data_IF_506761871327
#
_entry.id   IF_506761871327
#
_cell.length_a   1.000
_cell.length_b   1.000
_cell.length_c   1.000
_cell.angle_alpha   90.00
_cell.angle_beta   90.00
_cell.angle_gamma   90.00
#
_symmetry.space_group_name_H-M   'P 1'
#
loop_
_entity.id
_entity.type
_entity.pdbx_description
1 polymer ?
#
# COMPACT_ATOMS: atom_id res chain seq x y z
N UNK A 1 34.42 5.85 -16.18
CA UNK A 1 34.04 4.48 -16.13
C UNK A 1 34.68 3.45 -16.27
N UNK A 2 34.70 2.22 -15.30
CA UNK A 2 35.52 1.03 -15.51
C UNK A 2 36.55 1.28 -16.37
N UNK A 3 37.77 1.38 -15.41
CA UNK A 3 39.04 0.73 -16.18
C UNK A 3 39.13 -0.41 -17.06
N UNK A 4 39.67 -0.57 -18.32
CA UNK A 4 39.16 -1.40 -18.95
C UNK A 4 40.51 -2.82 -18.17
N UNK A 5 41.26 -2.66 -17.38
CA UNK A 5 42.13 -3.38 -16.72
C UNK A 5 41.46 -4.09 -15.30
N UNK A 6 40.25 -3.62 -15.22
CA UNK A 6 39.51 -4.14 -14.21
C UNK A 6 38.56 -5.54 -14.42
N UNK A 7 39.38 -6.36 -13.36
CA UNK A 7 39.04 -8.00 -13.56
C UNK A 7 37.40 -8.14 -13.49
N UNK A 8 37.28 -9.03 -14.30
CA UNK A 8 35.55 -9.23 -14.72
C UNK A 8 35.10 -9.61 -13.79
N UNK A 9 35.61 -10.46 -12.67
CA UNK A 9 34.84 -10.71 -11.08
C UNK A 9 34.30 -9.29 -10.18
N UNK A 10 35.17 -8.52 -10.50
CA UNK A 10 34.76 -6.84 -9.77
C UNK A 10 33.80 -6.24 -10.66
N UNK A 11 33.61 -6.14 -12.43
CA UNK A 11 33.06 -5.71 -13.02
C UNK A 11 31.48 -6.53 -12.81
N UNK A 12 31.59 -8.10 -12.73
CA UNK A 12 30.45 -8.60 -12.39
C UNK A 12 29.72 -8.35 -10.92
N UNK A 13 30.37 -7.48 -10.06
CA UNK A 13 30.03 -7.52 -9.03
C UNK A 13 29.53 -6.55 -8.58
N UNK A 14 29.98 -5.27 -9.27
CA UNK A 14 29.30 -3.84 -9.66
C UNK A 14 28.46 -4.12 -9.83
N UNK A 15 27.87 -4.73 -11.26
CA UNK A 15 26.86 -5.06 -11.83
C UNK A 15 25.88 -5.40 -11.51
N UNK A 16 26.17 -6.59 -10.25
CA UNK A 16 25.39 -6.77 -9.68
C UNK A 16 24.25 -6.10 -8.55
N UNK A 17 25.34 -5.72 -7.76
CA UNK A 17 25.32 -4.64 -6.96
C UNK A 17 24.48 -3.03 -7.64
N UNK A 18 24.59 -2.92 -8.65
CA UNK A 18 23.45 -2.00 -9.09
C UNK A 18 22.15 -2.68 -9.17
N UNK A 19 22.36 -3.91 -10.08
CA UNK A 19 21.17 -4.20 -10.21
C UNK A 19 20.10 -4.62 -8.89
N UNK A 20 20.89 -4.95 -7.92
CA UNK A 20 20.46 -5.82 -6.73
C UNK A 20 19.38 -4.67 -6.12
N UNK A 21 20.67 -3.12 -5.74
CA UNK A 21 20.12 -1.97 -5.14
C UNK A 21 19.03 -1.02 -6.02
N UNK A 22 18.79 -1.44 -7.32
CA UNK A 22 17.76 -0.60 -8.42
C UNK A 22 16.23 -1.91 -7.89
N UNK A 23 16.62 -3.20 -7.78
CA UNK A 23 15.39 -3.90 -7.80
C UNK A 23 14.39 -3.80 -6.32
N UNK A 24 15.59 -3.61 -5.47
CA UNK A 24 15.11 -3.99 -3.87
C UNK A 24 14.55 -2.24 -3.83
N UNK A 25 15.00 -1.53 -3.95
CA UNK A 25 14.53 -0.38 -3.72
C UNK A 25 12.61 0.40 -4.48
N UNK A 26 13.00 -0.49 -6.06
CA UNK A 26 11.53 -0.64 -6.62
C UNK A 26 10.69 -1.84 -5.58
N UNK A 27 10.79 -2.63 -5.59
CA UNK A 27 10.23 -3.58 -4.74
C UNK A 27 9.50 -3.21 -3.31
N UNK A 28 10.62 -2.33 -2.71
CA UNK A 28 10.05 -1.62 -1.25
C UNK A 28 8.95 -0.47 -1.79
N UNK A 29 9.37 0.15 -2.46
CA UNK A 29 8.37 1.35 -2.84
C UNK A 29 6.83 0.56 -3.35
N UNK A 30 6.99 -0.73 -4.57
CA UNK A 30 5.62 -0.91 -4.32
C UNK A 30 5.28 -1.58 -3.26
N UNK A 31 5.90 -2.27 -2.35
CA UNK A 31 5.31 -2.70 -1.23
C UNK A 31 4.95 -1.57 -0.08
N UNK A 32 5.50 -0.61 -0.11
CA UNK A 32 5.02 1.06 -0.04
C UNK A 32 3.33 1.46 -0.39
N UNK A 33 3.54 1.16 -1.74
CA UNK A 33 2.25 1.70 -2.38
C UNK A 33 0.67 0.74 -2.67
N UNK A 34 1.16 -0.32 -2.50
CA UNK A 34 0.53 -1.53 -2.55
C UNK A 34 -0.97 -1.48 -1.78
N UNK A 35 -1.01 -0.69 -0.77
CA UNK A 35 -1.98 -0.98 0.02
C UNK A 35 -3.25 0.07 -0.78
N UNK A 36 -2.63 1.48 -1.32
CA UNK A 36 -3.51 2.69 -1.68
C UNK A 36 -4.69 2.42 -3.10
N UNK A 37 -5.96 2.69 -2.16
CA UNK A 37 -6.71 2.45 -3.32
C UNK A 37 -7.07 3.79 -4.12
N UNK A 38 -6.94 3.99 -5.28
CA UNK A 38 -7.19 5.06 -5.88
C UNK A 38 -8.80 5.57 -6.48
N UNK A 39 -9.50 4.46 -6.74
CA UNK A 39 -10.70 4.81 -6.11
C UNK A 39 -11.93 4.08 -5.99
N UNK A 40 -12.84 4.46 -4.62
CA UNK A 40 -13.79 4.03 -4.05
C UNK A 40 -14.85 4.18 -4.14
N UNK A 41 -16.02 3.47 -4.38
CA UNK A 41 -17.64 3.71 -4.62
C UNK A 41 -18.18 2.81 -3.95
N UNK A 42 -19.31 3.05 -3.30
CA UNK A 42 -20.67 2.07 -2.65
C UNK A 42 -21.61 3.42 -2.91
N UNK A 43 -22.34 2.31 -2.80
CA UNK A 43 -23.98 2.53 -2.99
C UNK A 43 -24.78 2.71 -1.86
N UNK A 44 -25.11 3.78 -0.86
CA UNK A 44 -25.72 3.48 0.65
C UNK A 44 -26.76 2.28 0.36
N UNK A 45 -26.84 1.62 1.20
CA UNK A 45 -27.63 0.77 1.54
C UNK A 45 -27.20 -1.14 1.13
N UNK A 46 -26.11 -0.88 0.26
CA UNK A 46 -25.25 -2.02 -0.48
C UNK A 46 -24.26 -2.44 1.38
N UNK A 47 -24.07 -3.87 0.89
CA UNK A 47 -23.08 -4.26 1.60
C UNK A 47 -22.34 -4.84 1.37
N UNK A 48 -21.85 -4.27 0.07
CA UNK A 48 -20.20 -4.36 -0.53
C UNK A 48 -19.89 -3.04 -1.41
N UNK A 49 -18.65 -2.78 -1.49
CA UNK A 49 -18.30 -1.34 -2.26
C UNK A 49 -16.83 -1.88 -3.06
N UNK A 50 -16.83 -1.23 -4.14
CA UNK A 50 -15.56 -1.00 -5.29
C UNK A 50 -14.29 -0.45 -4.57
N UNK A 51 -13.26 -0.97 -4.68
CA UNK A 51 -12.11 -0.45 -4.72
C UNK A 51 -11.36 -0.32 -5.99
N UNK A 52 -10.78 0.68 -6.62
CA UNK A 52 -9.91 0.82 -7.71
C UNK A 52 -8.40 0.55 -7.03
N UNK A 53 -8.06 0.05 -7.34
CA UNK A 53 -6.14 -0.48 -7.23
C UNK A 53 -5.33 -0.33 -8.03
N UNK A 54 -4.08 0.33 -7.77
CA UNK A 54 -2.74 -0.27 -9.06
C UNK A 54 -2.58 -1.27 -8.80
N UNK A 55 -1.65 -2.18 -9.95
CA UNK A 55 -1.39 -2.82 -10.26
C UNK A 55 0.25 -2.83 -10.14
N UNK A 56 1.22 -3.25 -9.98
CA UNK A 56 2.87 -3.19 -9.89
C UNK A 56 3.33 -2.40 -11.57
N UNK A 57 2.06 -3.03 -12.59
CA UNK A 57 2.64 -1.80 -14.07
C UNK A 57 1.15 -1.00 -14.06
N UNK A 58 0.88 -0.64 -12.76
CA UNK A 58 0.36 0.65 -12.96
C UNK A 58 -1.57 0.58 -13.81
N UNK A 59 -1.45 -0.63 -14.13
CA UNK A 59 -3.17 -1.09 -14.46
C UNK A 59 -4.37 -1.02 -13.18
N UNK A 60 -5.15 -0.88 -13.51
CA UNK A 60 -6.23 -0.52 -12.52
C UNK A 60 -6.93 -1.79 -12.35
N UNK A 61 -6.87 -2.25 -10.93
CA UNK A 61 -7.32 -3.62 -10.79
C UNK A 61 -8.68 -3.61 -9.91
N UNK A 62 -10.15 -3.31 -10.39
CA UNK A 62 -10.88 -3.73 -9.39
C UNK A 62 -11.29 -4.27 -8.68
N UNK A 63 -11.67 -4.48 -7.17
CA UNK A 63 -12.62 -5.41 -6.43
C UNK A 63 -13.37 -5.27 -5.85
N UNK A 64 -14.45 -5.79 -5.18
CA UNK A 64 -15.55 -6.07 -4.83
C UNK A 64 -14.89 -6.67 -3.63
N UNK A 65 -15.22 -5.97 -1.99
CA UNK A 65 -14.93 -5.87 -0.76
C UNK A 65 -16.30 -6.04 -0.04
N UNK A 66 -16.91 -6.67 1.16
CA UNK A 66 -18.19 -6.67 1.78
C UNK A 66 -16.82 -6.07 2.92
N UNK A 67 -18.34 -5.35 3.64
CA UNK A 67 -18.12 -4.52 5.14
C UNK A 67 -17.98 -6.08 5.96
N UNK A 68 -18.29 -7.07 5.94
CA UNK A 68 -18.54 -8.13 6.82
C UNK A 68 -16.73 -8.85 6.93
N UNK A 69 -15.97 -8.34 5.91
CA UNK A 69 -14.87 -9.31 5.55
C UNK A 69 -13.40 -7.98 6.36
N UNK A 70 -14.00 -6.74 6.47
CA UNK A 70 -12.91 -6.07 7.07
C UNK A 70 -12.93 -6.23 8.86
N UNK A 71 -11.19 -5.97 8.70
CA UNK A 71 -10.48 -6.19 9.70
C UNK A 71 -9.40 -5.24 9.83
N UNK A 72 -9.21 -4.84 11.80
CA UNK A 72 -8.25 -4.24 11.85
C UNK A 72 -7.17 -4.60 10.99
N UNK A 73 -6.14 -3.94 10.98
CA UNK A 73 -4.85 -4.00 10.09
C UNK A 73 -3.75 -4.29 11.54
N UNK A 74 -3.46 -5.94 11.43
CA UNK A 74 -2.50 -5.89 12.69
C UNK A 74 -0.97 -6.20 11.82
N UNK A 75 -0.79 -5.01 11.41
CA UNK A 75 0.79 -4.58 10.68
C UNK A 75 1.49 -3.59 10.91
N UNK A 76 2.73 -3.89 11.17
CA UNK A 76 3.27 -2.13 11.48
C UNK A 76 4.00 -1.56 10.46
N UNK A 77 3.20 -2.08 8.87
CA UNK A 77 3.33 -1.00 7.78
C UNK A 77 2.27 0.12 7.83
N UNK A 78 3.14 1.33 7.44
CA UNK A 78 2.81 2.54 7.27
C UNK A 78 1.72 2.64 6.38
N UNK A 79 0.72 3.64 6.71
CA UNK A 79 -0.52 3.66 5.20
C UNK A 79 -1.39 2.36 5.31
N UNK A 80 -2.33 1.72 6.23
CA UNK A 80 -2.94 0.98 6.35
C UNK A 80 -4.43 1.36 7.40
N UNK A 81 -5.34 1.43 6.50
CA UNK A 81 -6.52 1.46 7.14
C UNK A 81 -7.36 -0.20 7.88
N UNK A 82 -7.26 -0.47 6.74
CA UNK A 82 -7.86 -1.97 7.30
C UNK A 82 -7.86 -3.27 6.13
N UNK A 83 -7.66 -4.49 6.67
CA UNK A 83 -7.45 -5.72 6.20
C UNK A 83 -8.86 -6.47 5.91
N UNK A 84 -8.80 -6.69 4.26
CA UNK A 84 -9.94 -7.24 4.23
C UNK A 84 -9.38 -8.53 2.98
N UNK A 85 -10.03 -9.57 3.01
CA UNK A 85 -9.69 -10.97 2.34
C UNK A 85 -8.02 -11.03 1.86
N UNK A 86 -7.55 -11.44 3.40
CA UNK A 86 -5.68 -11.38 3.40
C UNK A 86 -4.73 -10.11 2.79
N UNK A 87 -5.41 -9.34 2.43
CA UNK A 87 -4.80 -7.64 1.85
C UNK A 87 -4.95 -6.37 2.76
N UNK A 88 -3.96 -5.77 2.55
CA UNK A 88 -3.83 -4.85 3.15
C UNK A 88 -4.26 -3.19 2.10
N UNK A 89 -5.25 -2.66 2.98
CA UNK A 89 -5.98 -1.36 2.00
C UNK A 89 -5.72 0.12 2.84
N UNK A 90 -5.52 0.68 1.90
CA UNK A 90 -5.13 2.26 2.37
C UNK A 90 -6.30 3.36 2.26
N UNK A 91 -7.07 4.08 2.65
CA UNK A 91 -7.87 4.85 2.08
C UNK A 91 -7.69 6.46 2.99
N UNK A 92 -7.34 7.16 2.04
CA UNK A 92 -6.98 8.63 2.50
C UNK A 92 -8.30 9.59 2.82
N UNK A 93 -7.88 9.78 4.07
CA UNK A 93 -9.29 10.70 4.78
C UNK A 93 -9.23 12.00 4.63
N UNK A 94 -8.00 12.32 4.01
CA UNK A 94 -8.63 14.04 3.64
C UNK A 94 -9.21 14.04 2.04
N UNK A 95 -8.71 13.24 1.23
CA UNK A 95 -9.68 13.23 0.15
C UNK A 95 -10.91 12.55 -0.08
N UNK A 96 -11.10 11.87 0.74
CA UNK A 96 -12.32 10.75 0.76
C UNK A 96 -13.73 11.69 0.79
N UNK A 97 -14.84 12.03 -0.19
CA UNK A 97 -16.00 12.93 -0.09
C UNK A 97 -16.67 12.47 0.42
N UNK A 98 -17.02 10.68 0.73
CA UNK A 98 -18.01 10.57 1.42
C UNK A 98 -17.80 9.99 2.86
N UNK A 99 -18.10 10.49 3.92
CA UNK A 99 -17.68 10.46 4.74
C UNK A 99 -18.71 9.31 5.54
N UNK A 100 -19.93 9.00 5.22
CA UNK A 100 -20.33 7.88 5.84
C UNK A 100 -19.92 6.64 5.56
N UNK A 101 -19.13 6.34 4.33
CA UNK A 101 -18.76 5.13 3.77
C UNK A 101 -17.13 4.93 4.70
N UNK A 102 -16.51 6.79 5.45
CA UNK A 102 -15.05 6.21 5.85
C UNK A 102 -15.50 5.88 7.19
N UNK A 103 -16.55 6.33 7.47
CA UNK A 103 -17.00 6.06 9.05
C UNK A 103 -17.06 4.02 8.98
N UNK A 104 -17.68 3.72 7.75
CA UNK A 104 -17.31 2.30 7.98
C UNK A 104 -16.38 1.64 7.67
N UNK A 105 -15.66 2.02 7.15
CA UNK A 105 -14.15 1.58 6.85
C UNK A 105 -12.83 1.51 7.75
N UNK A 106 -13.08 2.74 8.65
CA UNK A 106 -12.28 2.78 9.82
C UNK A 106 -12.58 1.86 10.65
N UNK A 107 -12.56 0.86 11.23
CA UNK A 107 -12.93 0.45 12.10
C UNK A 107 -12.53 1.03 13.95
N UNK A 108 -12.97 1.11 14.65
CA UNK A 108 -12.90 2.20 15.47
C UNK A 108 -11.82 1.17 16.74
N UNK A 109 -10.29 1.04 16.24
CA UNK A 109 -9.09 0.99 17.33
C UNK A 109 -9.49 2.36 17.86
N UNK A 110 -9.62 1.89 19.16
CA UNK A 110 -9.59 3.22 20.37
C UNK A 110 -8.17 3.76 20.11
N UNK A 111 -8.47 5.09 19.83
CA UNK A 111 -7.37 6.44 19.61
C UNK A 111 -5.97 5.91 19.98
N UNK A 112 -5.44 5.29 19.12
CA UNK A 112 -3.43 5.67 19.09
C UNK A 112 -3.35 6.68 19.02
N UNK A 113 -3.93 7.64 19.81
CA UNK A 113 -3.52 9.05 20.11
C UNK A 113 -2.29 9.38 20.52
N UNK A 114 -1.11 10.17 20.56
CA UNK A 114 0.53 9.73 21.58
C UNK A 114 1.34 9.03 20.89
N UNK A 115 2.10 9.09 19.78
CA UNK A 115 3.36 8.67 19.40
C UNK A 115 4.49 9.94 19.00
N UNK A 116 3.69 10.84 18.66
CA UNK A 116 4.79 11.89 17.54
C UNK A 116 4.84 13.49 17.81
N UNK A 117 3.50 13.56 19.42
CA UNK A 117 3.80 14.79 19.74
C UNK A 117 4.46 15.80 20.38
N UNK A 118 5.43 14.54 20.83
CA UNK A 118 6.76 15.08 21.64
C UNK A 118 8.17 14.61 20.71
N UNK A 119 8.72 15.05 19.49
CA UNK A 119 9.91 15.40 19.16
C UNK A 119 9.86 17.12 18.49
#
# INVERSE_FOLDING_TARGET
MTSPDMNVILKGAVASTVIFLSASTTGALHWFVSPYIHKLRWQPGSDSFEVEMLSWLATYIPKTIKFSDIRPPETNRPFVTFKANGKFYFVDTEHCHNKALLARLTPQKASHESAFKNL
#
